data_IF_691226658060
#
_entry.id   IF_691226658060
#
_cell.length_a   1.000
_cell.length_b   1.000
_cell.length_c   1.000
_cell.angle_alpha   90.00
_cell.angle_beta   90.00
_cell.angle_gamma   90.00
#
_symmetry.space_group_name_H-M   'P 1'
#
loop_
_entity.id
_entity.type
_entity.pdbx_description
1 polymer ?
#
# COMPACT_ATOMS: atom_id res chain seq x y z
N UNK A 1 -13.03 -11.97 -30.84
CA UNK A 1 -12.54 -11.63 -29.62
C UNK A 1 -12.08 -11.91 -28.62
N UNK A 2 -11.41 -13.30 -29.02
CA UNK A 2 -10.63 -14.08 -27.94
C UNK A 2 -8.89 -13.59 -28.18
N UNK A 3 -8.72 -13.73 -29.29
CA UNK A 3 -7.30 -13.49 -29.68
C UNK A 3 -6.77 -12.33 -29.38
N UNK A 4 -7.83 -11.22 -29.29
CA UNK A 4 -7.42 -9.86 -28.88
C UNK A 4 -6.69 -9.87 -26.75
N UNK A 5 -7.85 -10.82 -26.25
CA UNK A 5 -7.20 -11.14 -24.47
C UNK A 5 -6.30 -11.60 -24.59
N UNK A 6 -6.00 -12.61 -25.77
CA UNK A 6 -4.87 -13.68 -25.35
C UNK A 6 -3.96 -13.10 -25.77
N UNK A 7 -3.59 -12.10 -26.79
CA UNK A 7 -2.91 -11.18 -27.05
C UNK A 7 -2.15 -10.10 -25.94
N UNK A 8 -3.33 -9.48 -25.44
CA UNK A 8 -2.95 -8.71 -23.92
C UNK A 8 -2.62 -9.17 -22.99
N UNK A 9 -3.23 -10.68 -22.50
CA UNK A 9 -2.42 -11.14 -21.46
C UNK A 9 -1.01 -11.55 -21.63
N UNK A 10 -1.04 -12.12 -22.92
CA UNK A 10 0.29 -12.50 -23.43
C UNK A 10 1.30 -11.13 -23.19
N UNK A 11 0.92 -9.82 -23.80
CA UNK A 11 2.09 -8.67 -23.32
C UNK A 11 1.98 -8.43 -22.01
N UNK A 12 0.87 -8.18 -21.24
CA UNK A 12 1.16 -8.61 -19.95
C UNK A 12 1.51 -9.03 -18.84
N UNK A 13 1.52 -10.70 -19.24
CA UNK A 13 2.63 -11.55 -18.22
C UNK A 13 3.81 -11.16 -18.69
N UNK A 14 4.58 -10.84 -20.58
CA UNK A 14 5.55 -10.51 -20.52
C UNK A 14 6.45 -9.40 -20.14
N UNK A 15 5.09 -8.26 -19.79
CA UNK A 15 5.51 -7.07 -19.48
C UNK A 15 5.75 -7.38 -17.55
N UNK A 16 5.36 -8.58 -17.00
CA UNK A 16 5.19 -8.49 -15.79
C UNK A 16 6.70 -9.78 -15.20
N UNK A 17 7.29 -10.18 -16.57
CA UNK A 17 8.04 -11.39 -16.71
C UNK A 17 9.68 -10.96 -17.04
N UNK A 18 9.45 -9.38 -16.91
CA UNK A 18 10.56 -8.79 -17.49
C UNK A 18 11.64 -9.05 -15.90
N UNK A 19 13.29 -9.48 -16.13
CA UNK A 19 13.49 -9.18 -14.61
C UNK A 19 13.77 -8.32 -13.79
N UNK A 20 13.57 -8.12 -12.16
CA UNK A 20 13.86 -6.76 -11.94
C UNK A 20 15.26 -5.88 -12.22
N UNK A 21 15.87 -5.76 -13.16
CA UNK A 21 16.47 -5.06 -13.27
C UNK A 21 16.09 -3.19 -13.53
N UNK A 22 14.68 -3.12 -13.12
CA UNK A 22 14.75 -1.77 -12.40
C UNK A 22 15.12 -1.49 -11.07
N UNK A 23 15.94 -2.19 -10.61
CA UNK A 23 16.47 -2.13 -9.16
C UNK A 23 16.75 -0.44 -9.01
N UNK A 24 17.80 -0.29 -10.85
CA UNK A 24 18.65 0.54 -10.31
C UNK A 24 18.06 1.76 -11.48
N UNK A 25 17.09 1.70 -11.84
CA UNK A 25 16.48 2.57 -13.33
C UNK A 25 15.54 3.23 -12.54
N UNK A 26 15.35 4.32 -13.13
CA UNK A 26 14.71 5.69 -13.34
C UNK A 26 13.44 5.31 -14.13
N UNK A 27 11.75 5.93 -13.27
CA UNK A 27 10.27 4.95 -13.92
C UNK A 27 9.77 5.34 -13.13
N UNK A 28 8.31 4.80 -13.73
CA UNK A 28 7.17 4.66 -13.07
C UNK A 28 6.74 3.18 -12.28
N UNK A 29 6.44 3.70 -11.40
CA UNK A 29 6.37 1.97 -10.79
C UNK A 29 4.58 2.12 -9.74
N UNK A 30 4.23 1.29 -9.96
CA UNK A 30 3.06 0.36 -9.28
C UNK A 30 3.18 -0.17 -7.86
N UNK A 31 2.57 -0.09 -6.65
CA UNK A 31 2.78 -0.75 -5.52
C UNK A 31 1.52 -1.29 -4.80
N UNK A 32 1.52 -2.63 -4.68
CA UNK A 32 0.44 -2.90 -3.64
C UNK A 32 1.02 -3.71 -2.73
N UNK A 33 0.25 -3.16 -1.18
CA UNK A 33 0.37 -2.95 -0.30
C UNK A 33 -0.63 -3.84 0.75
N UNK A 34 -1.18 -4.90 1.67
CA UNK A 34 -1.46 -4.94 2.53
C UNK A 34 -0.96 -4.99 4.09
N UNK A 35 -1.76 -4.93 5.14
CA UNK A 35 -1.30 -4.38 6.22
C UNK A 35 -2.69 -4.59 7.60
N UNK A 36 -2.18 -4.47 8.82
CA UNK A 36 -3.40 -4.55 9.48
C UNK A 36 -2.90 -3.03 10.82
N UNK A 37 -3.96 -2.87 10.90
CA UNK A 37 -4.20 -1.39 11.92
C UNK A 37 -4.39 -2.12 13.33
N UNK A 38 -3.54 -1.76 14.22
CA UNK A 38 -4.15 -2.16 15.71
C UNK A 38 -3.88 -0.88 16.18
N UNK A 39 -4.85 -0.61 17.59
CA UNK A 39 -5.20 -0.19 18.44
C UNK A 39 -5.78 0.14 19.66
N UNK A 40 -4.61 0.20 20.52
CA UNK A 40 -4.95 0.07 22.02
C UNK A 40 -6.17 0.87 22.65
N UNK A 41 -7.17 -0.10 23.23
CA UNK A 41 -8.42 0.66 24.12
C UNK A 41 -7.41 1.70 25.04
N UNK A 42 -8.09 2.86 25.07
CA UNK A 42 -7.82 4.13 26.04
C UNK A 42 -8.80 4.47 26.97
N UNK A 43 -8.28 4.82 28.12
CA UNK A 43 -9.21 5.08 29.14
C UNK A 43 -8.49 6.34 29.61
N UNK A 44 -9.30 7.49 29.67
CA UNK A 44 -9.67 8.86 30.18
C UNK A 44 -9.89 9.09 31.40
N UNK A 45 -9.65 9.22 32.21
CA UNK A 45 -9.85 10.17 33.78
C UNK A 45 -9.91 11.30 33.87
N UNK A 46 -11.25 12.04 33.99
CA UNK A 46 -10.84 13.90 34.23
C UNK A 46 -11.48 13.88 35.34
N UNK A 47 -10.14 14.84 35.92
CA UNK A 47 -9.75 15.21 37.56
C UNK A 47 -10.41 16.94 37.67
N UNK A 48 -11.41 17.31 38.56
CA UNK A 48 -11.41 16.64 39.91
C UNK A 48 -12.84 15.68 39.60
N UNK A 49 -13.09 15.29 38.29
CA UNK A 49 -14.73 14.51 38.84
C UNK A 49 -14.66 12.82 38.72
N UNK A 50 -15.39 12.35 38.94
CA UNK A 50 -15.65 10.88 38.95
C UNK A 50 -15.82 9.93 37.62
N UNK A 51 -15.89 11.06 36.53
CA UNK A 51 -16.25 10.28 35.26
C UNK A 51 -14.87 10.03 34.20
N UNK A 52 -14.92 8.46 34.53
CA UNK A 52 -13.75 7.56 33.40
C UNK A 52 -14.97 7.35 32.41
N UNK A 53 -13.80 8.18 31.08
CA UNK A 53 -14.47 7.21 29.50
C UNK A 53 -13.38 6.22 29.27
N UNK A 54 -14.02 5.19 28.74
CA UNK A 54 -13.35 4.24 28.29
C UNK A 54 -13.81 4.10 26.12
N UNK A 55 -12.98 4.43 25.75
CA UNK A 55 -13.16 3.65 24.47
C UNK A 55 -12.73 2.78 23.76
N UNK A 56 -13.23 1.94 22.97
CA UNK A 56 -12.42 0.59 22.54
C UNK A 56 -12.34 0.99 21.19
N UNK A 57 -10.79 0.09 20.67
CA UNK A 57 -10.94 0.56 19.50
C UNK A 57 -10.87 -1.03 19.03
N UNK A 58 -10.99 -1.35 17.52
CA UNK A 58 -10.88 -2.35 16.83
C UNK A 58 -9.83 -2.34 15.82
N UNK A 59 -8.90 -3.95 15.16
CA UNK A 59 -7.79 -3.94 14.87
C UNK A 59 -9.31 -3.91 13.17
N UNK A 60 -8.39 -3.46 12.12
CA UNK A 60 -8.66 -3.82 10.80
C UNK A 60 -7.14 -4.11 9.60
N UNK A 61 -8.15 -4.99 8.81
CA UNK A 61 -6.78 -5.19 7.66
C UNK A 61 -7.05 -4.04 6.40
N UNK A 62 -6.10 -3.58 6.01
CA UNK A 62 -5.98 -2.43 5.35
C UNK A 62 -5.04 -3.07 3.48
N UNK A 63 -5.69 -2.70 2.63
CA UNK A 63 -5.00 -2.62 1.28
C UNK A 63 -4.49 -1.42 0.88
N UNK A 64 -4.05 -1.04 0.39
CA UNK A 64 -2.94 -0.06 -0.08
C UNK A 64 -2.76 -0.15 -1.41
N UNK A 65 -2.86 0.25 -2.52
CA UNK A 65 -2.50 0.81 -4.05
C UNK A 65 -1.68 1.90 -3.70
N UNK A 66 -0.26 1.78 -4.39
CA UNK A 66 0.17 2.87 -4.62
C UNK A 66 1.11 3.12 -6.09
N UNK A 67 0.85 4.71 -6.54
CA UNK A 67 1.81 4.73 -7.58
C UNK A 67 3.07 5.35 -7.48
N UNK A 68 4.24 5.59 -8.06
CA UNK A 68 5.44 6.60 -7.58
C UNK A 68 6.07 6.42 -8.52
N UNK A 69 7.47 7.53 -8.66
CA UNK A 69 8.46 7.29 -9.63
C UNK A 69 9.71 7.08 -9.16
N UNK A 70 10.43 6.28 -9.22
CA UNK A 70 11.66 6.29 -9.25
C UNK A 70 13.10 7.44 -9.53
N UNK A 71 13.61 7.78 -9.08
CA UNK A 71 14.81 8.62 -9.68
C UNK A 71 16.09 7.57 -9.79
N UNK A 72 16.52 7.76 -10.17
CA UNK A 72 18.00 6.98 -11.16
C UNK A 72 19.49 7.23 -9.83
N UNK A 73 19.25 8.13 -8.71
CA UNK A 73 19.92 8.06 -7.71
C UNK A 73 19.07 7.78 -6.57
N UNK A 74 18.57 6.93 -6.59
CA UNK A 74 18.02 6.39 -5.50
C UNK A 74 16.76 6.63 -4.52
N UNK A 75 16.43 8.04 -4.79
CA UNK A 75 15.19 8.50 -4.42
C UNK A 75 13.73 8.09 -4.74
N UNK A 76 12.80 8.11 -4.52
CA UNK A 76 11.36 7.57 -4.60
C UNK A 76 10.92 8.68 -4.25
N UNK A 77 9.65 8.85 -5.74
CA UNK A 77 8.30 10.12 -4.99
C UNK A 77 7.42 8.69 -5.40
N UNK A 78 6.29 8.75 -3.87
CA UNK A 78 5.65 7.63 -3.81
C UNK A 78 4.06 8.47 -3.36
N UNK A 79 2.59 8.19 -4.09
CA UNK A 79 1.42 8.16 -3.30
C UNK A 79 0.41 7.29 -3.28
N UNK A 80 0.09 6.68 -2.37
CA UNK A 80 -0.83 5.52 -1.67
C UNK A 80 -2.57 5.88 -2.04
#
# INVERSE_FOLDING_TARGET
>A
MKLRSIALVGAAVLALSVPASASGTAGWYVGLGAGWDSMTNFNQVFTPGPVTFKAKTEDTGLFVGSFGYRFGNGFRLEDE
#
